data_IF_909494618198
#
_entry.id   IF_909494618198
#
_cell.length_a   1.000
_cell.length_b   1.000
_cell.length_c   1.000
_cell.angle_alpha   90.00
_cell.angle_beta   90.00
_cell.angle_gamma   90.00
#
_symmetry.space_group_name_H-M   'P 1'
#
loop_
_entity.id
_entity.type
_entity.pdbx_description
1 polymer ?
#
# COMPACT_ATOMS: atom_id res chain seq x y z
N UNK A 1 12.25 -6.17 -16.60
CA UNK A 1 13.48 -5.80 -16.40
C UNK A 1 13.68 -5.86 -15.11
N UNK A 2 14.86 -6.34 -14.22
CA UNK A 2 15.19 -6.33 -13.30
C UNK A 2 15.80 -4.99 -12.93
N UNK A 3 15.62 -4.90 -11.61
CA UNK A 3 16.77 -3.06 -11.30
C UNK A 3 17.67 -3.45 -11.48
N UNK A 4 18.62 -4.41 -11.44
CA UNK A 4 20.04 -4.66 -11.88
C UNK A 4 20.41 -4.03 -13.02
N UNK A 5 19.57 -5.05 -13.89
CA UNK A 5 19.73 -4.92 -15.29
C UNK A 5 19.67 -4.01 -16.00
N UNK A 6 18.56 -2.76 -15.12
CA UNK A 6 18.26 -1.45 -15.43
C UNK A 6 19.34 -0.30 -14.98
N UNK A 7 20.40 -0.87 -14.16
CA UNK A 7 21.38 0.03 -13.28
C UNK A 7 22.28 -0.42 -14.24
N UNK A 8 23.01 -1.47 -14.14
CA UNK A 8 24.72 -2.45 -14.22
C UNK A 8 24.83 -3.12 -15.91
N UNK A 9 23.26 -2.61 -16.58
CA UNK A 9 23.35 -3.23 -17.77
C UNK A 9 23.62 -4.95 -17.94
N UNK A 10 23.55 -5.91 -16.65
CA UNK A 10 23.25 -7.12 -16.40
C UNK A 10 23.08 -7.60 -15.00
N UNK A 11 22.73 -8.65 -14.58
CA UNK A 11 22.41 -9.51 -13.73
C UNK A 11 23.95 -10.17 -13.55
N UNK A 12 23.68 -9.35 -12.12
CA UNK A 12 25.59 -10.06 -11.56
C UNK A 12 24.79 -11.60 -10.67
N UNK A 13 25.76 -12.23 -11.42
CA UNK A 13 25.62 -14.04 -11.05
C UNK A 13 25.40 -13.85 -9.62
N UNK A 14 24.54 -14.32 -8.49
CA UNK A 14 24.32 -14.21 -7.36
C UNK A 14 24.86 -15.99 -7.09
N UNK A 15 25.20 -15.94 -5.52
CA UNK A 15 25.20 -16.97 -5.09
C UNK A 15 24.14 -18.03 -4.73
N UNK A 16 23.13 -17.96 -5.22
CA UNK A 16 21.71 -18.96 -5.62
C UNK A 16 21.85 -19.48 -7.15
N UNK A 17 22.76 -18.77 -8.19
CA UNK A 17 23.11 -19.19 -9.71
C UNK A 17 24.55 -20.28 -8.99
N UNK A 18 25.45 -20.04 -8.32
CA UNK A 18 26.26 -20.75 -7.89
C UNK A 18 26.03 -21.99 -7.60
N UNK A 19 24.89 -22.16 -6.58
CA UNK A 19 24.54 -23.35 -6.33
C UNK A 19 23.71 -24.55 -7.46
N UNK A 20 23.55 -23.92 -8.34
CA UNK A 20 22.00 -24.57 -9.18
C UNK A 20 23.30 -24.97 -10.36
N UNK A 21 24.48 -24.31 -10.21
CA UNK A 21 25.59 -25.13 -11.49
C UNK A 21 26.18 -26.46 -10.77
N UNK A 22 26.19 -27.01 -12.14
CA UNK A 22 26.75 -28.48 -12.01
C UNK A 22 28.00 -28.74 -11.21
N UNK A 23 29.09 -27.66 -11.31
CA UNK A 23 30.27 -27.61 -10.56
C UNK A 23 30.02 -27.16 -9.35
N UNK A 24 28.82 -27.41 -8.95
CA UNK A 24 28.80 -27.27 -7.24
C UNK A 24 29.61 -28.15 -6.35
N UNK A 25 29.18 -29.55 -6.93
CA UNK A 25 30.18 -31.02 -6.12
C UNK A 25 31.59 -30.50 -6.47
N UNK A 26 32.36 -29.78 -7.17
CA UNK A 26 33.73 -29.28 -7.68
C UNK A 26 34.09 -28.59 -6.14
N UNK A 27 33.04 -27.30 -5.78
CA UNK A 27 33.35 -26.50 -5.60
C UNK A 27 33.97 -26.73 -3.44
N UNK A 28 35.16 -26.04 -2.95
CA UNK A 28 35.54 -26.67 -1.69
C UNK A 28 34.49 -26.77 -0.37
N UNK A 29 34.49 -27.55 0.33
CA UNK A 29 33.24 -28.21 1.26
C UNK A 29 33.35 -26.74 1.51
N UNK A 30 33.62 -25.76 2.65
CA UNK A 30 33.28 -24.37 2.94
C UNK A 30 32.40 -23.59 2.14
N UNK A 31 32.78 -23.70 0.89
CA UNK A 31 31.80 -22.55 0.37
C UNK A 31 30.35 -23.56 -0.17
N UNK A 32 30.37 -24.30 -0.08
CA UNK A 32 28.95 -25.81 0.01
C UNK A 32 28.50 -25.66 0.56
N UNK A 33 28.81 -25.66 2.33
CA UNK A 33 28.79 -25.20 3.62
C UNK A 33 27.38 -23.86 3.37
N UNK A 34 28.54 -22.61 2.94
CA UNK A 34 28.17 -21.34 3.13
C UNK A 34 26.84 -21.18 2.24
N UNK A 35 27.30 -21.56 0.95
CA UNK A 35 26.02 -21.37 0.11
C UNK A 35 24.40 -22.60 0.27
N UNK A 36 24.64 -23.42 1.07
CA UNK A 36 23.54 -23.99 2.02
C UNK A 36 23.09 -23.50 2.81
N UNK A 37 23.88 -22.63 3.66
CA UNK A 37 23.36 -22.03 5.13
C UNK A 37 22.83 -20.61 4.52
N UNK A 38 23.09 -19.78 3.26
CA UNK A 38 23.09 -18.59 2.75
C UNK A 38 21.06 -19.20 2.15
N UNK A 39 21.09 -20.42 1.44
CA UNK A 39 19.91 -20.82 0.81
C UNK A 39 18.65 -20.68 2.00
N UNK A 40 18.81 -21.92 3.24
CA UNK A 40 18.60 -21.70 3.88
C UNK A 40 17.91 -20.46 4.57
N UNK A 41 18.72 -19.51 4.94
CA UNK A 41 18.50 -18.25 5.72
C UNK A 41 17.83 -17.36 4.37
N UNK A 42 17.74 -17.79 3.31
CA UNK A 42 16.32 -16.77 2.41
C UNK A 42 15.74 -16.88 2.45
N UNK A 43 15.51 -18.76 2.86
CA UNK A 43 13.98 -19.19 2.34
C UNK A 43 13.33 -18.96 3.79
N UNK A 44 14.22 -18.52 4.88
CA UNK A 44 13.15 -18.83 6.57
C UNK A 44 12.96 -17.13 6.40
N UNK A 45 13.93 -16.11 5.36
CA UNK A 45 13.58 -14.93 5.20
C UNK A 45 12.36 -14.55 4.93
N UNK A 46 12.17 -15.25 3.71
CA UNK A 46 11.31 -15.23 2.25
C UNK A 46 10.21 -15.72 3.33
N UNK A 47 9.82 -16.55 3.96
CA UNK A 47 8.63 -17.30 4.54
C UNK A 47 8.34 -16.56 5.75
N UNK A 48 9.31 -16.06 6.57
CA UNK A 48 8.61 -15.20 7.87
C UNK A 48 8.18 -13.31 7.38
N UNK A 49 8.81 -13.18 5.96
CA UNK A 49 8.25 -12.08 5.50
C UNK A 49 7.25 -12.57 5.12
N UNK A 50 6.35 -13.50 4.47
CA UNK A 50 5.24 -13.86 3.41
C UNK A 50 4.10 -13.69 5.20
N UNK A 51 4.47 -14.96 6.11
CA UNK A 51 3.93 -14.79 7.05
C UNK A 51 3.69 -12.83 7.64
N UNK A 52 4.60 -12.23 7.98
CA UNK A 52 4.12 -11.23 8.56
C UNK A 52 3.20 -9.91 7.50
N UNK A 53 3.22 -10.26 6.40
CA UNK A 53 2.72 -9.50 5.08
C UNK A 53 0.87 -10.01 5.60
N UNK A 54 1.03 -11.53 5.66
CA UNK A 54 -0.23 -12.04 5.87
C UNK A 54 -0.91 -11.79 7.28
N UNK A 55 0.02 -11.41 8.28
CA UNK A 55 -0.86 -11.14 9.28
C UNK A 55 -1.02 -9.86 9.57
N UNK A 56 -0.12 -8.65 8.73
CA UNK A 56 -0.16 -7.52 8.77
C UNK A 56 -1.93 -7.53 7.96
N UNK A 57 -1.78 -7.80 6.88
CA UNK A 57 -3.51 -7.41 5.89
C UNK A 57 -4.54 -7.92 7.41
N UNK A 58 -3.76 -9.18 7.82
CA UNK A 58 -5.35 -9.63 8.41
C UNK A 58 -5.88 -8.61 9.98
N UNK A 59 -4.43 -8.23 10.51
CA UNK A 59 -4.96 -7.18 11.24
C UNK A 59 -5.51 -5.76 10.58
N UNK A 60 -5.19 -5.33 9.73
CA UNK A 60 -5.68 -3.86 9.08
C UNK A 60 -6.67 -4.27 8.55
N UNK A 61 -7.43 -5.73 8.22
CA UNK A 61 -8.79 -6.19 7.68
C UNK A 61 -10.04 -6.23 8.48
N UNK A 62 -9.50 -6.63 9.49
CA UNK A 62 -10.23 -7.14 10.98
C UNK A 62 -11.46 -5.95 11.51
N UNK A 63 -11.35 -4.71 11.56
CA UNK A 63 -12.05 -3.86 12.07
C UNK A 63 -12.10 -2.90 10.80
N UNK A 64 -12.05 -2.90 9.40
CA UNK A 64 -12.77 -1.96 8.83
C UNK A 64 -13.69 -2.53 8.30
N UNK A 65 -14.96 -1.85 8.30
CA UNK A 65 -15.98 -1.71 7.92
C UNK A 65 -16.08 -1.86 6.19
N UNK A 66 -16.80 -2.54 5.76
CA UNK A 66 -17.21 -2.03 4.19
C UNK A 66 -18.10 -1.40 4.42
N UNK A 67 -17.63 -0.19 3.51
CA UNK A 67 -18.50 1.12 3.35
C UNK A 67 -18.77 0.94 1.58
N UNK A 68 -19.94 0.69 1.04
CA UNK A 68 -20.03 0.77 -0.13
C UNK A 68 -20.90 1.83 -0.51
N UNK A 69 -20.69 2.54 -1.72
CA UNK A 69 -21.56 3.17 -1.49
C UNK A 69 -22.23 3.64 -3.21
N UNK A 70 -23.49 3.88 -3.61
CA UNK A 70 -23.57 3.57 -4.87
C UNK A 70 -23.64 5.13 -5.54
N UNK A 71 -23.93 5.51 -6.88
CA UNK A 71 -23.94 6.86 -7.93
C UNK A 71 -25.08 7.51 -6.97
N UNK A 72 -25.04 8.32 -6.69
CA UNK A 72 -26.39 8.94 -6.26
C UNK A 72 -26.30 9.00 -5.01
N UNK A 73 -25.81 8.43 -3.88
CA UNK A 73 -25.83 8.32 -2.32
C UNK A 73 -25.50 9.84 -1.92
N UNK A 74 -26.05 10.25 -0.96
CA UNK A 74 -25.21 11.37 -0.40
C UNK A 74 -24.09 11.22 0.86
N UNK A 75 -23.09 11.34 0.69
CA UNK A 75 -22.12 10.70 1.72
C UNK A 75 -21.40 12.38 2.27
N UNK A 76 -20.94 11.81 3.48
CA UNK A 76 -20.45 12.78 4.28
C UNK A 76 -18.89 12.79 4.34
N UNK A 77 -18.00 13.81 4.15
CA UNK A 77 -16.65 13.86 3.34
C UNK A 77 -15.89 13.86 4.59
N UNK A 78 -15.40 13.23 5.42
CA UNK A 78 -14.17 13.39 6.45
C UNK A 78 -13.16 14.42 6.27
N UNK A 79 -13.26 15.63 7.24
CA UNK A 79 -11.97 16.61 7.12
C UNK A 79 -11.07 16.64 8.06
N UNK A 80 -10.16 15.55 8.62
CA UNK A 80 -9.46 15.15 9.03
C UNK A 80 -8.01 15.65 8.38
N UNK A 81 -8.13 15.43 7.02
CA UNK A 81 -6.95 15.88 6.77
C UNK A 81 -6.78 16.86 5.75
N UNK A 82 -7.94 17.72 5.98
CA UNK A 82 -8.33 18.87 4.82
C UNK A 82 -8.00 19.88 5.57
N UNK A 83 -7.70 21.35 5.25
CA UNK A 83 -7.33 22.28 5.64
C UNK A 83 -8.78 23.12 6.25
N UNK A 84 -8.88 23.74 7.22
CA UNK A 84 -9.93 24.43 8.42
C UNK A 84 -10.35 25.37 7.06
N UNK A 85 -9.81 26.14 6.26
CA UNK A 85 -10.50 26.92 5.21
C UNK A 85 -11.57 25.99 4.29
N UNK A 86 -11.37 24.75 4.11
CA UNK A 86 -12.59 23.41 3.70
C UNK A 86 -13.33 23.60 4.35
N UNK A 87 -13.32 23.54 5.79
CA UNK A 87 -14.21 23.12 6.73
C UNK A 87 -15.44 24.34 7.11
N UNK A 88 -14.68 25.34 6.70
CA UNK A 88 -16.12 26.48 6.68
C UNK A 88 -16.14 27.26 7.98
N UNK A 89 -14.95 26.75 8.73
CA UNK A 89 -14.76 27.17 10.09
C UNK A 89 -13.15 28.09 9.89
N UNK A 90 -13.53 29.48 10.10
CA UNK A 90 -11.62 29.98 9.66
C UNK A 90 -10.55 29.58 10.88
N UNK A 91 -11.30 29.72 12.33
CA UNK A 91 -10.84 30.15 13.44
C UNK A 91 -10.28 29.08 14.10
N UNK A 92 -10.03 28.17 14.09
CA UNK A 92 -9.23 26.48 14.93
C UNK A 92 -9.78 25.32 14.90
N UNK A 93 -8.74 24.33 14.35
CA UNK A 93 -9.02 22.84 13.99
C UNK A 93 -9.82 22.14 14.85
N UNK A 94 -10.00 22.63 16.25
CA UNK A 94 -10.79 22.24 17.55
C UNK A 94 -12.02 22.40 17.50
N UNK A 95 -12.13 23.41 16.92
CA UNK A 95 -14.10 23.58 17.00
C UNK A 95 -14.31 23.63 15.05
N UNK A 96 -13.57 23.24 14.25
CA UNK A 96 -14.11 22.63 12.74
C UNK A 96 -14.88 21.74 12.96
N UNK A 97 -16.28 21.06 12.45
CA UNK A 97 -16.53 19.78 11.76
C UNK A 97 -15.93 18.88 11.76
N UNK A 98 -16.14 17.80 11.93
CA UNK A 98 -15.10 16.69 11.45
C UNK A 98 -15.68 16.02 9.99
N UNK A 99 -16.82 16.37 9.91
CA UNK A 99 -17.60 16.24 8.53
C UNK A 99 -18.05 17.16 7.92
N UNK A 100 -18.02 17.51 6.77
CA UNK A 100 -18.48 18.21 5.69
C UNK A 100 -19.40 18.06 4.49
N UNK A 101 -20.33 18.59 4.65
CA UNK A 101 -21.34 18.34 3.41
C UNK A 101 -21.79 17.28 3.25
N UNK A 102 -23.08 17.02 2.58
CA UNK A 102 -23.62 15.99 1.78
C UNK A 102 -23.34 16.27 0.65
N UNK A 103 -22.46 15.90 -0.09
CA UNK A 103 -21.61 15.21 -1.40
C UNK A 103 -22.33 14.23 -2.18
N UNK A 104 -23.30 14.34 -3.44
CA UNK A 104 -23.72 13.11 -4.06
C UNK A 104 -22.19 12.25 -4.83
N UNK A 105 -22.25 10.95 -4.50
CA UNK A 105 -21.46 10.08 -5.10
C UNK A 105 -21.96 10.37 -6.68
N UNK A 106 -20.59 10.63 -7.39
CA UNK A 106 -20.98 10.54 -9.20
C UNK A 106 -20.66 9.45 -9.78
N UNK A 107 -19.59 8.75 -9.25
CA UNK A 107 -18.82 7.59 -9.34
C UNK A 107 -17.85 6.66 -8.69
N UNK A 108 -18.11 5.44 -8.41
CA UNK A 108 -17.21 4.13 -8.14
C UNK A 108 -15.92 4.60 -9.10
N UNK A 109 -14.69 4.81 -8.69
CA UNK A 109 -13.30 4.92 -9.41
C UNK A 109 -12.54 3.86 -9.07
N UNK A 110 -12.46 3.17 -7.96
CA UNK A 110 -11.96 1.95 -7.33
C UNK A 110 -12.83 1.20 -6.51
N UNK A 111 -12.63 -0.09 -5.98
CA UNK A 111 -13.30 -0.54 -4.82
C UNK A 111 -13.40 0.66 -3.43
N UNK A 112 -12.87 0.82 -3.31
CA UNK A 112 -12.97 1.98 -2.03
C UNK A 112 -12.77 3.36 -2.32
N UNK A 113 -12.84 3.83 -3.39
CA UNK A 113 -12.67 5.18 -3.84
C UNK A 113 -13.62 5.68 -5.29
N UNK A 114 -14.07 7.07 -4.48
CA UNK A 114 -15.32 7.02 -5.25
C UNK A 114 -14.97 8.46 -5.37
N UNK A 115 -15.87 8.88 -6.57
CA UNK A 115 -15.71 10.62 -7.18
C UNK A 115 -17.02 11.48 -6.23
N UNK A 116 -16.98 12.39 -5.73
CA UNK A 116 -17.62 13.48 -4.89
C UNK A 116 -17.73 14.48 -5.95
N UNK A 117 -19.13 15.19 -6.35
CA UNK A 117 -19.99 16.32 -6.62
C UNK A 117 -19.39 17.62 -5.53
N UNK A 118 -18.04 17.95 -5.38
CA UNK A 118 -18.03 18.97 -4.62
C UNK A 118 -18.70 20.25 -4.94
N UNK A 119 -18.67 20.96 -4.20
CA UNK A 119 -19.03 22.58 -4.39
C UNK A 119 -18.27 23.30 -4.99
N UNK A 120 -18.63 24.59 -5.66
CA UNK A 120 -17.44 25.55 -6.60
C UNK A 120 -17.06 25.95 -5.73
N UNK A 121 -16.89 26.23 -4.99
CA UNK A 121 -15.90 26.78 -4.05
C UNK A 121 -14.70 25.86 -3.25
N UNK A 122 -14.49 24.38 -3.55
CA UNK A 122 -13.62 23.53 -2.58
C UNK A 122 -12.73 23.22 -3.63
N UNK A 123 -11.44 23.37 -4.08
CA UNK A 123 -10.67 23.73 -4.41
C UNK A 123 -9.81 22.25 -4.16
N UNK A 124 -10.62 21.39 -3.91
CA UNK A 124 -10.06 19.78 -3.80
C UNK A 124 -10.29 19.18 -5.03
N UNK A 125 -9.08 17.71 -4.99
CA UNK A 125 -9.37 16.68 -6.14
C UNK A 125 -10.74 15.68 -6.03
N UNK A 126 -11.73 15.63 -6.36
CA UNK A 126 -13.03 15.21 -6.10
C UNK A 126 -12.97 13.46 -5.83
N UNK A 127 -11.79 13.08 -5.64
CA UNK A 127 -12.04 11.90 -5.50
C UNK A 127 -11.45 11.13 -3.99
N UNK A 128 -11.99 10.47 -3.38
CA UNK A 128 -11.64 10.27 -2.34
C UNK A 128 -11.75 9.13 -1.84
N UNK A 129 -11.61 8.09 -0.77
CA UNK A 129 -11.49 7.03 -0.20
C UNK A 129 -12.26 7.39 0.83
N UNK A 130 -12.80 5.38 1.08
CA UNK A 130 -13.73 5.24 2.44
C UNK A 130 -13.04 5.31 3.72
N UNK A 131 -11.82 4.98 3.50
CA UNK A 131 -11.01 4.56 4.75
C UNK A 131 -9.86 5.95 5.07
N UNK A 132 -10.06 6.68 5.81
CA UNK A 132 -9.24 7.84 6.67
C UNK A 132 -7.93 6.83 6.74
N UNK A 133 -6.94 6.79 6.07
CA UNK A 133 -5.37 6.07 6.86
C UNK A 133 -4.68 6.94 7.85
#
# INVERSE_FOLDING_TARGET
>A
MSRFEADLGYVPYMPDDVARDPEFAQLHKSAQEFLLKQDAILKIAQDTMSEAQTRMKSYYDKNRLAQDFNPGDMVLLDGLNLDIRHKGLAQSKKLAPRFIGPYPVVKQIHRDSYELKLSKGLKLHPVFHTVSQ
#
